data_IF_825444585038
#
_entry.id   IF_825444585038
#
_cell.length_a   1.000
_cell.length_b   1.000
_cell.length_c   1.000
_cell.angle_alpha   90.00
_cell.angle_beta   90.00
_cell.angle_gamma   90.00
#
_symmetry.space_group_name_H-M   'P 1'
#
loop_
_entity.id
_entity.type
_entity.pdbx_description
1 polymer ?
#
# COMPACT_ATOMS: atom_id res chain seq x y z
N UNK A 1 8.49 4.84 -17.97
CA UNK A 1 7.58 3.63 -16.69
C UNK A 1 6.53 4.16 -16.91
N UNK A 2 5.09 3.58 -16.52
CA UNK A 2 4.06 4.33 -16.30
C UNK A 2 3.47 4.64 -15.11
N UNK A 3 2.90 5.48 -14.45
CA UNK A 3 2.23 5.91 -13.39
C UNK A 3 2.00 4.36 -12.42
N UNK A 4 2.31 4.43 -10.79
CA UNK A 4 1.91 3.10 -10.54
C UNK A 4 0.04 3.11 -10.44
N UNK A 5 -0.48 4.01 -10.39
CA UNK A 5 -2.06 4.37 -10.25
C UNK A 5 -2.48 3.40 -12.01
N UNK A 6 -1.97 3.05 -12.91
CA UNK A 6 -2.05 2.22 -14.09
C UNK A 6 -2.62 0.95 -13.93
N UNK A 7 -1.35 0.30 -12.78
CA UNK A 7 -1.94 -1.03 -12.31
C UNK A 7 -2.73 -1.25 -11.41
N UNK A 8 -3.53 -2.01 -11.13
CA UNK A 8 -4.25 -2.66 -9.55
C UNK A 8 -3.65 -2.78 -8.85
N UNK A 9 -4.42 -2.08 -8.23
CA UNK A 9 -3.66 -2.38 -6.51
C UNK A 9 -4.27 -3.70 -6.27
N UNK A 10 -2.69 -4.02 -5.41
CA UNK A 10 -2.74 -5.81 -4.83
C UNK A 10 -2.12 -5.08 -3.40
N UNK A 11 -2.77 -5.84 -2.08
CA UNK A 11 -2.23 -5.63 -0.85
C UNK A 11 -0.77 -6.45 -0.82
N UNK A 12 -0.89 -7.66 -1.48
CA UNK A 12 -0.23 -8.41 -1.15
C UNK A 12 1.28 -8.38 -1.25
N UNK A 13 1.44 -7.14 -2.37
CA UNK A 13 2.52 -6.52 -3.01
C UNK A 13 3.58 -6.38 -1.61
N UNK A 14 2.78 -6.05 -0.27
CA UNK A 14 2.90 -5.43 1.05
C UNK A 14 3.25 -6.13 2.14
N UNK A 15 2.89 -7.49 1.63
CA UNK A 15 2.83 -8.13 2.98
C UNK A 15 4.07 -8.31 3.66
N UNK A 16 4.96 -8.01 2.90
CA UNK A 16 6.54 -8.26 3.97
C UNK A 16 7.24 -7.02 4.74
N UNK A 17 5.95 -5.89 5.06
CA UNK A 17 6.16 -4.90 5.96
C UNK A 17 5.64 -5.37 7.30
N UNK A 18 5.07 -6.73 7.11
CA UNK A 18 4.42 -7.47 8.88
C UNK A 18 5.28 -8.35 8.98
N UNK A 19 6.38 -8.66 8.09
CA UNK A 19 6.88 -9.74 8.27
C UNK A 19 8.08 -9.74 9.25
N UNK A 20 7.85 -10.05 10.64
CA UNK A 20 8.55 -9.53 11.52
C UNK A 20 9.19 -11.10 12.15
N UNK A 21 9.54 -12.16 11.22
CA UNK A 21 10.36 -13.57 11.85
C UNK A 21 11.24 -13.08 12.10
N UNK A 22 11.91 -13.47 13.06
CA UNK A 22 13.60 -13.57 13.47
C UNK A 22 13.96 -12.26 14.42
N UNK A 23 12.79 -11.57 14.13
CA UNK A 23 12.89 -9.84 14.89
C UNK A 23 12.63 -10.20 16.67
N UNK A 24 13.64 -9.68 17.04
CA UNK A 24 13.23 -10.07 18.82
C UNK A 24 12.88 -8.12 19.53
N UNK A 25 11.09 -8.08 19.86
CA UNK A 25 11.43 -6.93 20.40
C UNK A 25 12.08 -6.28 21.79
N UNK A 26 12.65 -4.57 21.66
CA UNK A 26 13.29 -4.29 22.78
C UNK A 26 12.58 -4.09 24.36
N UNK A 27 11.26 -4.87 24.09
CA UNK A 27 10.12 -4.73 25.39
C UNK A 27 8.68 -5.15 25.03
N UNK A 28 7.95 -5.95 25.87
CA UNK A 28 6.64 -6.37 25.55
C UNK A 28 6.02 -5.28 25.37
N UNK A 29 5.50 -4.17 25.36
CA UNK A 29 4.77 -2.88 25.24
C UNK A 29 4.85 -2.43 23.66
N UNK A 30 6.26 -2.35 23.22
CA UNK A 30 6.88 -1.67 21.81
C UNK A 30 6.19 -3.27 20.96
N UNK A 31 6.22 -4.03 21.27
CA UNK A 31 5.13 -5.51 20.29
C UNK A 31 3.91 -5.02 20.29
N UNK A 32 3.46 -5.21 21.24
CA UNK A 32 1.96 -5.19 21.40
C UNK A 32 1.51 -3.71 20.84
N UNK A 33 2.73 -2.87 20.42
CA UNK A 33 1.80 -1.66 19.68
C UNK A 33 2.65 -2.13 18.60
N UNK A 34 3.22 -2.11 17.75
CA UNK A 34 3.53 -2.98 16.83
C UNK A 34 2.24 -3.50 16.31
N UNK A 35 1.89 -4.68 17.19
CA UNK A 35 0.73 -6.10 16.55
C UNK A 35 -0.50 -5.02 16.41
N UNK A 36 -1.09 -4.18 17.38
CA UNK A 36 -2.12 -3.16 16.68
C UNK A 36 -1.95 -2.36 15.43
N UNK A 37 -0.69 -1.63 15.34
CA UNK A 37 -0.63 -0.93 13.81
C UNK A 37 -0.69 -1.92 12.21
N UNK A 38 -0.15 -3.07 12.89
CA UNK A 38 -0.09 -3.73 11.73
C UNK A 38 -1.27 -4.30 11.70
N UNK A 39 -2.23 -4.82 12.69
CA UNK A 39 -3.71 -5.20 11.64
C UNK A 39 -4.33 -3.95 11.44
N UNK A 40 -4.33 -2.70 11.78
CA UNK A 40 -4.98 -1.23 10.90
C UNK A 40 -4.61 -1.08 9.91
N UNK A 41 -3.19 -1.04 9.26
CA UNK A 41 -2.48 -1.25 7.93
C UNK A 41 -2.88 -2.84 7.02
N UNK A 42 -2.88 -3.72 7.50
CA UNK A 42 -3.71 -4.57 6.65
C UNK A 42 -4.81 -4.12 6.49
N UNK A 43 -5.78 -3.84 7.05
CA UNK A 43 -7.39 -3.54 7.14
C UNK A 43 -7.14 -2.48 6.01
N UNK A 44 -6.27 -1.49 6.36
CA UNK A 44 -6.34 -0.41 5.03
C UNK A 44 -6.33 -0.88 3.75
N UNK A 45 -5.06 -1.42 3.87
CA UNK A 45 -4.82 -2.13 2.52
C UNK A 45 -5.99 -2.75 1.75
N UNK A 46 -6.48 -3.43 2.39
CA UNK A 46 -7.77 -4.45 1.72
C UNK A 46 -8.87 -3.92 1.17
N UNK A 47 -8.96 -2.90 2.55
CA UNK A 47 -10.29 -1.66 2.35
C UNK A 47 -10.13 -1.04 1.08
N UNK A 48 -8.50 -0.18 0.55
CA UNK A 48 -8.20 -0.01 -0.63
C UNK A 48 -7.86 -0.92 -1.92
N UNK A 49 -7.67 -1.78 -1.62
CA UNK A 49 -7.63 -2.91 -2.63
C UNK A 49 -8.91 -2.86 -3.40
N UNK A 50 -10.25 -3.51 -2.12
CA UNK A 50 -11.05 -3.48 -2.86
C UNK A 50 -12.34 -2.18 -3.40
N UNK A 51 -11.59 -1.03 -2.25
CA UNK A 51 -11.83 0.27 -3.50
C UNK A 51 -11.55 0.26 -4.72
N UNK A 52 -9.81 0.10 -4.85
CA UNK A 52 -9.42 0.10 -6.20
C UNK A 52 -10.46 -0.87 -7.34
N UNK A 53 -10.19 -2.20 -7.07
CA UNK A 53 -10.92 -2.83 -7.55
C UNK A 53 -12.43 -2.35 -7.99
N UNK A 54 -13.30 -1.38 -7.41
CA UNK A 54 -14.59 -1.10 -7.71
C UNK A 54 -14.64 0.23 -8.57
N UNK A 55 -13.51 0.88 -8.36
CA UNK A 55 -13.29 2.09 -8.96
C UNK A 55 -13.29 1.66 -10.81
N UNK A 56 -12.34 0.78 -10.61
CA UNK A 56 -11.41 0.33 -11.88
C UNK A 56 -12.65 -0.13 -12.75
N UNK A 57 -13.44 -1.11 -12.31
CA UNK A 57 -14.56 -1.39 -12.77
C UNK A 57 -15.42 -1.06 -13.17
N UNK A 58 -16.28 0.47 -12.44
CA UNK A 58 -16.92 1.68 -13.04
C UNK A 58 -16.15 2.52 -13.86
N UNK A 59 -14.34 2.51 -13.92
CA UNK A 59 -13.89 2.90 -14.91
C UNK A 59 -14.04 2.42 -16.08
N UNK A 60 -13.53 1.12 -16.65
CA UNK A 60 -14.10 0.41 -17.73
C UNK A 60 -15.78 0.11 -18.21
N UNK A 61 -16.77 0.33 -17.09
CA UNK A 61 -18.17 0.66 -18.28
C UNK A 61 -17.87 1.85 -18.71
N UNK A 62 -17.40 2.99 -17.88
CA UNK A 62 -17.52 4.21 -18.48
C UNK A 62 -16.46 4.40 -20.02
N UNK A 63 -15.49 3.65 -19.79
CA UNK A 63 -14.09 3.93 -21.18
C UNK A 63 -14.97 2.93 -22.49
N UNK A 64 -15.84 1.83 -21.96
CA UNK A 64 -16.49 0.89 -22.98
C UNK A 64 -17.98 1.89 -23.41
N UNK A 65 -18.78 2.34 -22.75
CA UNK A 65 -19.35 3.73 -22.98
C UNK A 65 -19.72 4.46 -23.45
N UNK A 66 -18.31 5.18 -23.57
CA UNK A 66 -17.49 6.07 -24.49
C UNK A 66 -17.84 7.21 -23.52
N UNK A 67 -18.06 7.49 -22.37
CA UNK A 67 -18.19 8.81 -21.18
C UNK A 67 -16.96 8.89 -20.44
N UNK A 68 -15.96 8.51 -21.02
CA UNK A 68 -14.83 8.73 -20.53
C UNK A 68 -13.79 8.35 -21.89
N UNK A 69 -12.67 9.22 -21.78
CA UNK A 69 -11.39 9.09 -22.43
C UNK A 69 -10.14 9.66 -21.76
N UNK A 70 -10.41 9.85 -20.21
CA UNK A 70 -9.97 10.18 -19.36
C UNK A 70 -8.70 8.92 -18.90
N UNK A 71 -7.49 9.24 -18.79
CA UNK A 71 -6.71 7.99 -17.40
C UNK A 71 -7.54 7.59 -16.16
N UNK A 72 -7.40 6.16 -15.67
CA UNK A 72 -7.85 5.90 -14.83
C UNK A 72 -7.36 7.11 -13.32
N UNK A 73 -6.18 7.67 -13.39
CA UNK A 73 -5.88 8.28 -12.53
C UNK A 73 -6.67 9.68 -12.43
N UNK A 74 -6.93 10.20 -13.66
CA UNK A 74 -7.91 11.65 -13.69
C UNK A 74 -8.99 11.05 -13.35
N UNK A 75 -9.59 10.15 -13.75
CA UNK A 75 -10.79 9.59 -13.61
C UNK A 75 -11.29 9.28 -11.93
N UNK A 76 -10.48 8.72 -11.91
CA UNK A 76 -11.44 8.32 -10.26
C UNK A 76 -11.03 9.72 -9.48
N UNK A 77 -10.23 10.61 -9.26
CA UNK A 77 -9.94 11.93 -8.63
C UNK A 77 -11.49 12.65 -8.75
N UNK A 78 -12.05 12.03 -10.15
CA UNK A 78 -13.37 13.15 -10.28
C UNK A 78 -14.57 11.96 -9.84
N UNK A 79 -14.52 11.18 -9.94
CA UNK A 79 -15.76 10.37 -9.90
C UNK A 79 -15.17 9.48 -8.52
N UNK A 80 -14.69 9.26 -7.80
CA UNK A 80 -14.37 8.04 -6.92
C UNK A 80 -13.44 8.58 -5.58
N UNK A 81 -13.86 9.85 -4.75
CA UNK A 81 -13.40 10.51 -3.43
C UNK A 81 -12.71 9.73 -2.62
N UNK A 82 -13.77 8.63 -2.39
CA UNK A 82 -13.76 7.48 -1.09
C UNK A 82 -12.20 6.66 -1.66
N UNK A 83 -11.81 6.49 -2.99
CA UNK A 83 -10.48 5.94 -3.54
C UNK A 83 -9.27 6.55 -2.98
N UNK A 84 -9.54 7.70 -2.52
CA UNK A 84 -8.36 9.10 -2.73
C UNK A 84 -8.20 8.71 -0.88
N UNK A 85 -9.37 9.15 -0.74
CA UNK A 85 -9.47 8.69 0.83
C UNK A 85 -8.40 7.65 2.05
N UNK A 86 -8.68 6.86 1.36
CA UNK A 86 -8.66 4.96 1.60
C UNK A 86 -7.12 5.04 1.25
N UNK A 87 -7.23 5.49 0.29
CA UNK A 87 -5.39 5.21 -0.57
C UNK A 87 -4.55 6.56 0.21
N UNK A 88 -5.27 7.19 0.96
CA UNK A 88 -4.47 7.99 2.12
C UNK A 88 -4.33 7.65 3.68
N UNK A 89 -5.17 6.75 3.38
CA UNK A 89 -5.22 6.28 5.50
C UNK A 89 -4.29 5.19 4.97
N UNK A 90 -4.52 3.60 3.86
CA UNK A 90 -3.07 2.72 3.54
C UNK A 90 -1.89 3.58 3.86
N UNK A 91 -1.67 4.81 3.49
CA UNK A 91 -0.10 5.62 3.21
C UNK A 91 0.10 6.13 5.04
N UNK A 92 -0.97 6.38 4.90
CA UNK A 92 -1.02 7.08 6.64
C UNK A 92 -0.66 5.69 7.82
N UNK A 93 -1.43 4.86 7.68
CA UNK A 93 -1.26 3.36 8.47
C UNK A 93 0.49 2.94 8.09
N UNK A 94 0.80 2.71 6.85
CA UNK A 94 2.27 2.97 6.36
C UNK A 94 3.19 3.45 6.82
N UNK A 95 3.03 4.51 7.52
CA UNK A 95 4.28 5.48 8.20
C UNK A 95 3.99 5.42 9.63
N UNK A 96 2.94 4.90 10.21
CA UNK A 96 2.67 4.62 11.83
C UNK A 96 3.54 3.26 11.66
N UNK A 97 3.18 2.03 10.77
CA UNK A 97 3.51 0.59 10.78
C UNK A 97 5.35 0.78 10.88
N UNK A 98 6.04 1.66 9.99
CA UNK A 98 7.19 1.94 9.52
C UNK A 98 7.72 2.42 11.42
N UNK A 99 6.50 3.70 12.19
CA UNK A 99 7.22 4.24 13.25
C UNK A 99 7.49 3.05 14.27
N UNK A 100 6.22 2.50 14.23
CA UNK A 100 5.68 1.03 15.48
C UNK A 100 6.99 0.00 15.16
N UNK A 101 7.73 -0.48 14.09
CA UNK A 101 8.40 -1.20 14.01
C UNK A 101 9.96 -1.25 14.18
N UNK A 102 10.43 0.07 13.86
CA UNK A 102 11.59 0.99 14.19
C UNK A 102 11.98 0.85 16.18
N UNK A 103 10.57 1.53 16.71
CA UNK A 103 10.27 1.55 18.02
C UNK A 103 10.17 0.09 18.85
N UNK A 104 9.76 -0.89 18.21
CA UNK A 104 9.80 -2.66 19.19
C UNK A 104 10.92 -2.82 18.35
N UNK A 105 11.62 -3.10 17.29
CA UNK A 105 12.44 -4.11 16.62
C UNK A 105 14.10 -2.98 16.44
N UNK A 106 13.77 -1.88 16.72
CA UNK A 106 15.13 -1.48 16.08
C UNK A 106 15.65 -1.13 14.60
N UNK A 107 16.85 -1.32 14.55
CA UNK A 107 17.45 -1.42 12.98
C UNK A 107 16.80 -2.31 12.38
N UNK A 108 17.29 -3.71 12.84
CA UNK A 108 16.80 -4.97 12.24
C UNK A 108 15.75 -4.99 11.66
N UNK A 109 14.32 -4.16 12.09
CA UNK A 109 13.43 -3.75 11.14
C UNK A 109 13.68 -2.81 10.04
N UNK A 110 14.62 -2.23 9.98
CA UNK A 110 14.86 -1.21 9.23
C UNK A 110 15.53 -1.90 8.07
N UNK A 111 16.22 -2.78 8.41
CA UNK A 111 17.29 -3.49 7.23
C UNK A 111 15.97 -4.21 6.69
N UNK A 112 15.09 -4.98 6.99
CA UNK A 112 14.11 -5.50 6.07
C UNK A 112 13.49 -4.63 5.89
N UNK A 113 13.05 -3.90 5.76
CA UNK A 113 12.02 -2.49 5.33
C UNK A 113 13.07 -2.63 4.10
N UNK A 114 14.20 -1.87 3.84
CA UNK A 114 14.48 -1.61 2.85
C UNK A 114 15.01 -2.57 2.05
N UNK A 115 15.59 -3.82 2.50
CA UNK A 115 15.23 -5.43 1.76
C UNK A 115 13.93 -5.41 0.85
N UNK A 116 12.42 -5.06 1.42
CA UNK A 116 11.54 -5.17 1.01
C UNK A 116 11.09 -4.29 0.34
N UNK A 117 11.04 -2.80 0.56
CA UNK A 117 11.83 -1.66 -0.37
C UNK A 117 12.17 -2.08 -1.58
N UNK A 118 13.70 -2.18 -1.45
CA UNK A 118 14.22 -3.24 -2.96
C UNK A 118 13.91 -3.81 -3.84
N UNK A 119 12.83 -4.79 -3.07
CA UNK A 119 12.43 -5.58 -4.07
C UNK A 119 11.18 -5.19 -5.00
N UNK A 120 10.16 -4.21 -4.04
CA UNK A 120 9.08 -4.01 -4.58
C UNK A 120 9.69 -2.40 -5.59
N UNK A 121 10.38 -1.86 -5.62
CA UNK A 121 11.51 -1.18 -6.57
C UNK A 121 11.84 -1.81 -7.69
N UNK A 122 12.42 -2.75 -7.72
CA UNK A 122 12.49 -3.61 -8.80
C UNK A 122 11.82 -4.11 -9.37
N UNK A 123 10.48 -4.77 -8.55
CA UNK A 123 9.31 -5.55 -9.29
C UNK A 123 8.37 -4.40 -9.97
N UNK A 124 8.51 -3.15 -10.03
CA UNK A 124 8.02 -1.83 -10.29
C UNK A 124 8.59 -1.86 -11.45
N UNK A 125 9.60 -1.61 -11.33
CA UNK A 125 10.71 -1.11 -12.76
C UNK A 125 10.82 -2.32 -14.05
N UNK A 126 10.55 -3.56 -13.54
CA UNK A 126 10.91 -4.78 -14.85
C UNK A 126 9.37 -4.89 -15.51
N UNK A 127 8.91 -4.19 -14.46
CA UNK A 127 6.77 -4.11 -15.12
C UNK A 127 6.76 -2.98 -15.51
N UNK A 128 7.89 -1.84 -15.86
CA UNK A 128 7.44 -0.82 -16.17
C UNK A 128 7.02 -0.13 -15.68
N UNK A 129 6.84 0.00 -14.43
CA UNK A 129 6.07 0.87 -13.73
C UNK A 129 6.82 1.97 -12.78
N UNK A 130 6.21 3.20 -12.29
CA UNK A 130 6.75 3.50 -11.09
C UNK A 130 6.80 3.28 -9.55
N UNK A 131 7.53 2.88 -8.75
CA UNK A 131 7.19 2.32 -7.92
C UNK A 131 6.03 3.08 -6.78
N UNK A 132 5.28 2.54 -6.38
CA UNK A 132 4.28 3.29 -4.86
C UNK A 132 4.70 2.49 -3.67
N UNK A 133 4.42 3.33 -2.32
CA UNK A 133 4.87 2.90 -1.44
C UNK A 133 3.95 2.92 -0.52
N UNK A 134 3.02 1.89 0.01
CA UNK A 134 2.31 1.64 1.45
C UNK A 134 2.91 0.80 2.49
#
# INVERSE_FOLDING_TARGET
MKPATDRPFEASRFAWRTDTDGLTASDPAAEARFENVKESYKQALQEFELADKKARKRYHEHEEDGLTTDTFANWVMQNYPVWHSLKAEAQSQSAALTSAGAEAFGQAYMEKYHQGESKVNREAYDEGFYPEFF
#
